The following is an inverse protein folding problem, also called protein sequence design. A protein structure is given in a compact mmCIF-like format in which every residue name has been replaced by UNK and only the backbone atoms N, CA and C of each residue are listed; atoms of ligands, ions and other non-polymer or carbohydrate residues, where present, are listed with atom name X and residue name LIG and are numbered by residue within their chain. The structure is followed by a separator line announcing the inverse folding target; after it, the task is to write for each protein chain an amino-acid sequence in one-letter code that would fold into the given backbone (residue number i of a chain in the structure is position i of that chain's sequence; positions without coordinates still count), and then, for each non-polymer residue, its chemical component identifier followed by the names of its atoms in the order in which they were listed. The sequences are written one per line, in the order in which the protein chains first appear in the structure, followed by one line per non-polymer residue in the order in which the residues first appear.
data_IF_945610832768
#
_entry.id   IF_945610832768
#
_cell.length_a   1.000
_cell.length_b   1.000
_cell.length_c   1.000
_cell.angle_alpha   90.00
_cell.angle_beta   90.00
_cell.angle_gamma   90.00
#
_symmetry.space_group_name_H-M   'P 1'
#
loop_
_entity.id
_entity.type
_entity.pdbx_description
1 polymer ?
#
# COMPACT_ATOMS: atom_id res chain seq x y z
N UNK A 1 -37.74 38.29 -21.17
CA UNK A 1 -38.40 36.94 -20.55
C UNK A 1 -37.25 36.59 -19.52
N UNK A 2 -37.49 36.87 -18.56
CA UNK A 2 -36.60 36.88 -17.36
C UNK A 2 -37.08 35.56 -16.50
N UNK A 3 -36.38 34.46 -15.84
CA UNK A 3 -36.90 33.32 -14.96
C UNK A 3 -35.79 34.03 -13.70
N UNK A 4 -36.76 33.95 -12.34
CA UNK A 4 -35.40 34.11 -11.11
C UNK A 4 -35.20 33.00 -10.42
N UNK A 5 -34.18 33.32 -10.11
CA UNK A 5 -33.15 32.35 -9.40
C UNK A 5 -33.78 32.28 -7.75
N UNK A 6 -34.14 31.16 -7.06
CA UNK A 6 -35.16 31.00 -5.94
C UNK A 6 -33.78 30.18 -4.95
N UNK A 7 -33.11 31.60 -4.43
CA UNK A 7 -32.30 31.14 -2.87
C UNK A 7 -33.57 30.25 -2.10
N UNK A 8 -33.61 29.11 -1.65
CA UNK A 8 -33.77 28.52 -0.33
C UNK A 8 -33.03 28.18 0.91
N UNK A 9 -33.01 28.80 1.24
CA UNK A 9 -32.61 28.70 2.94
C UNK A 9 -33.05 27.88 3.60
N UNK A 10 -32.39 26.88 4.32
CA UNK A 10 -32.97 26.18 5.03
C UNK A 10 -32.86 26.82 7.03
N UNK A 11 -34.44 26.46 7.54
CA UNK A 11 -33.93 27.47 8.98
C UNK A 11 -33.08 26.36 10.06
N UNK A 12 -32.10 26.88 10.24
CA UNK A 12 -31.31 26.56 12.03
C UNK A 12 -33.09 26.49 13.60
N UNK A 13 -33.18 25.07 13.17
CA UNK A 13 -33.57 25.23 14.40
C UNK A 13 -32.95 25.04 15.74
N UNK A 14 -32.93 25.75 16.60
CA UNK A 14 -32.83 25.50 17.86
C UNK A 14 -33.78 24.80 18.59
N UNK A 15 -33.85 23.43 19.03
CA UNK A 15 -34.54 23.14 20.16
C UNK A 15 -34.06 22.33 21.48
N UNK A 16 -34.64 23.51 22.47
CA UNK A 16 -34.17 23.53 23.81
C UNK A 16 -34.67 21.85 24.42
N UNK A 17 -33.74 21.31 24.96
CA UNK A 17 -34.55 20.34 26.16
C UNK A 17 -34.63 20.74 27.02
N UNK A 18 -36.31 19.86 27.16
CA UNK A 18 -36.51 20.16 29.06
C UNK A 18 -35.67 19.08 29.70
N UNK A 19 -35.66 19.83 30.94
CA UNK A 19 -35.48 18.82 31.71
C UNK A 19 -36.38 18.60 32.47
N UNK A 20 -36.62 16.89 32.94
CA UNK A 20 -37.62 16.88 34.20
C UNK A 20 -37.63 14.84 34.13
N UNK A 21 -36.90 14.95 35.63
CA UNK A 21 -37.75 14.16 36.67
C UNK A 21 -36.80 12.95 37.00
N UNK A 22 -35.88 12.66 37.68
CA UNK A 22 -35.41 11.77 38.73
C UNK A 22 -36.43 10.74 39.12
N UNK A 23 -36.15 9.38 38.98
CA UNK A 23 -36.87 8.04 39.79
C UNK A 23 -36.00 7.73 40.09
N UNK A 24 -36.06 7.02 41.51
CA UNK A 24 -34.93 6.33 42.08
C UNK A 24 -34.64 5.17 42.54
N UNK A 25 -35.62 4.15 41.63
CA UNK A 25 -35.95 2.67 42.47
C UNK A 25 -36.46 2.08 40.87
N UNK A 26 -34.95 1.88 40.18
CA UNK A 26 -35.28 0.42 39.09
C UNK A 26 -33.59 0.20 38.99
N UNK A 27 -33.48 -0.63 40.31
CA UNK A 27 -31.52 -1.51 39.65
C UNK A 27 -32.09 -2.33 38.44
N UNK A 28 -31.85 -2.02 37.41
CA UNK A 28 -31.68 -3.35 36.82
C UNK A 28 -30.35 -3.95 36.77
N UNK A 29 -29.71 -5.10 36.53
CA UNK A 29 -28.66 -5.27 36.53
C UNK A 29 -27.67 -4.98 35.15
N UNK A 30 -26.83 -4.39 35.24
CA UNK A 30 -25.85 -3.42 33.89
C UNK A 30 -25.69 -4.67 33.32
N UNK A 31 -26.13 -4.87 32.57
CA UNK A 31 -24.90 -5.13 30.82
C UNK A 31 -24.10 -4.19 31.24
N UNK A 32 -23.09 -4.77 31.12
CA UNK A 32 -21.81 -3.79 30.57
C UNK A 32 -22.13 -3.09 28.87
N UNK A 33 -22.96 -2.04 29.57
CA UNK A 33 -23.22 -1.37 27.31
C UNK A 33 -21.96 -1.63 26.97
N UNK A 34 -21.44 -2.44 25.86
CA UNK A 34 -21.23 -2.62 24.80
C UNK A 34 -20.99 -0.90 23.88
N UNK A 35 -19.93 0.34 24.48
CA UNK A 35 -19.66 1.40 23.71
C UNK A 35 -19.77 0.92 22.10
N UNK A 36 -21.04 0.92 21.61
CA UNK A 36 -20.56 0.43 20.21
C UNK A 36 -20.66 1.91 19.17
N UNK A 37 -19.38 1.56 18.50
CA UNK A 37 -19.10 3.01 17.94
C UNK A 37 -20.07 2.80 16.86
N UNK A 38 -20.43 4.34 17.19
CA UNK A 38 -21.66 4.10 15.71
C UNK A 38 -20.58 4.91 14.56
N UNK A 39 -20.07 4.27 13.66
CA UNK A 39 -19.86 4.50 12.52
C UNK A 39 -20.64 4.54 11.45
N UNK A 40 -20.90 5.56 10.87
CA UNK A 40 -22.56 5.66 9.73
C UNK A 40 -21.70 4.25 8.70
N UNK A 41 -22.36 3.32 8.97
CA UNK A 41 -22.22 2.41 8.01
C UNK A 41 -23.74 2.39 6.92
N UNK A 42 -23.49 2.49 5.80
CA UNK A 42 -25.14 1.95 5.07
C UNK A 42 -24.97 1.11 4.81
N UNK A 43 -26.10 0.51 4.68
CA UNK A 43 -26.59 -0.84 3.90
C UNK A 43 -27.85 -0.75 2.81
N UNK A 44 -27.78 -2.14 2.16
CA UNK A 44 -28.71 -2.49 1.28
C UNK A 44 -28.72 -4.06 1.43
N UNK A 45 -29.82 -4.56 1.55
CA UNK A 45 -30.22 -5.87 1.30
C UNK A 45 -31.15 -6.58 0.70
N UNK A 46 -30.69 -7.35 -0.66
CA UNK A 46 -30.91 -7.76 -1.85
C UNK A 46 -31.36 -9.19 -1.59
N UNK A 47 -32.84 -10.04 -1.25
CA UNK A 47 -32.95 -11.17 -1.80
C UNK A 47 -32.38 -11.82 -3.40
N UNK A 48 -31.54 -12.66 -3.50
CA UNK A 48 -31.11 -12.93 -4.68
C UNK A 48 -32.17 -14.42 -5.04
N UNK A 49 -31.68 -15.30 -4.85
CA UNK A 49 -32.39 -16.69 -4.91
C UNK A 49 -32.54 -17.70 -3.85
N UNK A 50 -33.03 -18.70 -3.66
CA UNK A 50 -33.74 -19.40 -2.41
C UNK A 50 -32.37 -19.67 -1.54
N UNK A 51 -31.30 -20.09 -2.13
CA UNK A 51 -29.94 -20.27 -1.55
C UNK A 51 -28.86 -19.60 -1.10
N UNK A 52 -29.27 -17.92 -1.49
CA UNK A 52 -28.40 -17.24 -1.26
C UNK A 52 -29.07 -15.68 -1.40
N UNK A 53 -28.82 -14.34 -0.31
CA UNK A 53 -28.95 -13.35 -0.63
C UNK A 53 -27.86 -12.28 -0.13
N UNK A 54 -28.11 -11.35 -1.08
CA UNK A 54 -27.12 -10.17 -1.08
C UNK A 54 -27.15 -8.91 -0.12
N UNK A 55 -25.93 -8.56 0.63
CA UNK A 55 -25.78 -7.08 1.30
C UNK A 55 -24.72 -6.50 0.77
N UNK A 56 -24.99 -5.45 0.54
CA UNK A 56 -24.38 -4.54 0.51
C UNK A 56 -23.83 -3.42 1.82
N UNK A 57 -22.70 -3.28 2.21
CA UNK A 57 -22.37 -2.23 3.38
C UNK A 57 -21.31 -1.21 2.56
N UNK A 58 -22.15 0.05 2.90
CA UNK A 58 -21.71 1.20 2.72
C UNK A 58 -20.40 2.27 3.64
N UNK A 59 -19.42 2.43 3.52
CA UNK A 59 -18.42 3.20 4.28
C UNK A 59 -18.41 4.27 3.33
N UNK A 60 -18.73 5.73 3.67
CA UNK A 60 -18.16 6.93 3.02
C UNK A 60 -16.52 7.07 3.29
N UNK A 61 -15.98 7.54 2.55
CA UNK A 61 -14.85 8.26 2.87
C UNK A 61 -14.90 9.55 2.83
N UNK A 62 -13.95 10.54 2.86
CA UNK A 62 -13.64 11.93 2.53
C UNK A 62 -13.25 11.80 0.95
N UNK A 63 -13.91 12.83 0.17
CA UNK A 63 -13.62 12.88 -1.34
C UNK A 63 -11.94 13.34 -1.56
N UNK A 64 -11.45 14.31 -0.30
CA UNK A 64 -9.89 13.96 -0.54
C UNK A 64 -9.30 12.65 -0.33
N UNK A 65 -9.39 12.10 0.92
CA UNK A 65 -8.59 11.12 0.62
C UNK A 65 -9.27 9.54 -0.73
N UNK A 66 -10.13 9.61 -1.23
CA UNK A 66 -10.74 9.29 -2.28
C UNK A 66 -9.95 9.68 -3.69
N UNK A 67 -9.92 11.03 -3.73
CA UNK A 67 -8.74 11.86 -4.70
C UNK A 67 -7.50 11.38 -4.67
N UNK A 68 -6.57 11.68 -3.33
CA UNK A 68 -5.37 11.57 -3.11
C UNK A 68 -4.72 9.78 -3.59
N UNK A 69 -5.27 8.70 -2.70
CA UNK A 69 -5.41 7.26 -3.21
C UNK A 69 -5.39 7.26 -4.69
N UNK A 70 -6.61 7.57 -5.16
CA UNK A 70 -6.48 7.24 -6.97
C UNK A 70 -5.81 7.94 -7.76
N UNK A 71 -5.06 9.50 -7.40
CA UNK A 71 -4.32 9.72 -8.03
C UNK A 71 -2.57 9.06 -7.51
N UNK A 72 -2.64 8.38 -6.54
CA UNK A 72 -1.20 7.82 -6.34
C UNK A 72 -1.09 6.61 -7.01
N UNK A 73 -2.48 5.55 -6.69
CA UNK A 73 -2.67 4.48 -7.41
C UNK A 73 -2.40 4.71 -9.13
N UNK A 74 -2.83 5.42 -9.63
CA UNK A 74 -3.00 5.63 -11.15
C UNK A 74 -2.06 6.19 -11.19
N UNK A 75 -1.22 6.94 -10.70
CA UNK A 75 0.57 7.62 -11.60
C UNK A 75 0.84 6.54 -10.86
N UNK A 76 0.65 5.44 -10.14
CA UNK A 76 1.74 4.22 -10.49
C UNK A 76 1.81 3.24 -11.58
N UNK A 77 0.73 3.23 -11.27
CA UNK A 77 0.35 2.22 -13.10
C UNK A 77 0.67 3.16 -14.47
N UNK A 78 0.67 4.06 -14.57
CA UNK A 78 1.24 5.02 -15.65
C UNK A 78 3.04 4.91 -15.46
N UNK A 79 3.27 5.19 -14.54
CA UNK A 79 4.89 4.98 -14.06
C UNK A 79 5.24 3.06 -14.59
N UNK A 80 4.54 2.52 -14.33
CA UNK A 80 4.61 0.82 -14.59
C UNK A 80 4.67 0.46 -16.14
N UNK A 81 3.86 1.14 -16.57
CA UNK A 81 3.91 1.07 -17.93
C UNK A 81 4.71 1.43 -18.59
N UNK A 82 5.06 3.11 -18.77
CA UNK A 82 5.87 3.95 -18.83
C UNK A 82 7.55 2.87 -19.26
N UNK A 83 7.60 2.41 -17.78
CA UNK A 83 8.83 1.52 -17.65
C UNK A 83 9.18 0.19 -18.59
N UNK A 84 7.95 -0.62 -18.57
CA UNK A 84 7.40 -2.09 -19.79
C UNK A 84 7.64 -1.45 -21.00
N UNK A 85 7.54 -0.33 -21.24
CA UNK A 85 7.28 0.08 -22.80
C UNK A 85 9.53 0.58 -22.72
N UNK A 86 10.03 1.22 -21.90
CA UNK A 86 11.19 1.23 -22.21
C UNK A 86 11.97 0.08 -22.09
N UNK A 87 11.43 -0.64 -21.67
CA UNK A 87 12.40 -2.08 -21.93
C UNK A 87 11.81 -3.32 -22.94
N UNK A 88 11.60 -3.12 -23.51
CA UNK A 88 10.86 -3.49 -24.75
C UNK A 88 11.70 -2.58 -26.18
N UNK A 89 11.53 -1.45 -25.88
CA UNK A 89 12.78 -0.48 -27.00
C UNK A 89 14.13 -1.25 -27.15
N UNK A 90 15.16 -2.16 -26.43
CA UNK A 90 16.69 -2.60 -26.14
C UNK A 90 16.93 -3.08 -27.38
N UNK A 91 16.24 -3.24 -28.71
CA UNK A 91 16.69 -3.61 -29.87
C UNK A 91 16.19 -3.05 -31.30
N UNK A 92 16.02 -1.73 -31.00
CA UNK A 92 16.12 -0.72 -32.45
C UNK A 92 17.19 -0.11 -32.67
N UNK A 93 18.25 -0.20 -33.89
CA UNK A 93 19.22 0.79 -34.24
C UNK A 93 18.87 1.83 -34.08
N UNK A 94 19.67 2.92 -32.69
CA UNK A 94 19.34 3.96 -32.65
C UNK A 94 19.00 4.88 -34.34
N UNK A 95 19.51 4.70 -34.88
CA UNK A 95 19.46 5.47 -36.33
C UNK A 95 17.59 4.89 -36.90
N UNK A 96 17.08 3.97 -36.72
CA UNK A 96 15.68 3.82 -36.97
C UNK A 96 14.82 4.10 -35.58
N UNK A 97 15.07 3.89 -35.02
CA UNK A 97 14.31 4.40 -33.58
C UNK A 97 13.33 5.82 -33.36
N UNK A 98 13.68 6.43 -34.26
CA UNK A 98 13.04 8.00 -34.45
C UNK A 98 11.92 7.87 -35.51
N UNK A 99 11.60 6.78 -36.11
CA UNK A 99 10.79 6.74 -37.52
C UNK A 99 9.60 5.87 -37.11
N UNK A 100 10.28 4.32 -36.30
CA UNK A 100 8.81 3.27 -35.73
C UNK A 100 8.71 3.02 -34.23
N UNK A 101 8.97 3.77 -33.36
CA UNK A 101 8.70 4.03 -32.34
C UNK A 101 7.35 4.44 -31.35
N UNK A 102 6.67 4.85 -31.84
CA UNK A 102 5.59 4.92 -31.99
C UNK A 102 4.68 5.15 -30.48
N UNK A 103 5.74 5.45 -29.60
CA UNK A 103 4.64 6.20 -28.41
C UNK A 103 5.45 7.14 -28.11
N UNK A 104 4.44 8.95 -28.99
CA UNK A 104 5.07 10.23 -29.04
C UNK A 104 5.34 10.07 -27.25
N UNK A 105 6.22 10.29 -26.88
CA UNK A 105 6.49 11.18 -25.09
C UNK A 105 5.51 12.24 -24.55
N UNK A 106 4.42 12.73 -25.39
CA UNK A 106 3.67 13.41 -25.54
C UNK A 106 2.24 12.91 -25.15
N UNK A 107 2.22 11.47 -24.95
CA UNK A 107 0.83 10.72 -24.43
C UNK A 107 0.65 10.77 -23.63
N UNK A 108 -1.09 11.62 -23.28
CA UNK A 108 -1.49 11.93 -21.98
C UNK A 108 -1.79 10.88 -21.44
N UNK A 109 -1.52 11.02 -19.58
CA UNK A 109 -1.58 10.27 -18.88
C UNK A 109 -3.07 9.28 -19.32
N UNK A 110 -3.98 10.37 -19.96
CA UNK A 110 -5.35 9.53 -19.87
C UNK A 110 -5.54 8.38 -20.78
N UNK A 111 -4.18 8.49 -22.22
CA UNK A 111 -4.37 7.45 -22.86
C UNK A 111 -3.71 6.09 -22.81
N UNK A 112 -2.87 6.47 -21.44
CA UNK A 112 -2.07 5.08 -20.62
C UNK A 112 -3.09 4.22 -19.54
N UNK A 113 -4.40 4.92 -19.00
CA UNK A 113 -5.14 4.24 -18.41
C UNK A 113 -6.49 3.74 -19.26
N UNK A 114 -6.52 2.59 -18.66
CA UNK A 114 -7.89 2.07 -19.19
C UNK A 114 -8.90 1.50 -17.98
N UNK A 115 -9.99 2.26 -18.57
CA UNK A 115 -11.37 1.63 -17.77
C UNK A 115 -11.19 0.59 -16.81
N UNK A 116 -10.38 -0.62 -16.72
CA UNK A 116 -10.11 -2.21 -16.07
C UNK A 116 -8.76 -1.31 -15.13
N UNK A 117 -7.85 -0.20 -15.21
CA UNK A 117 -7.53 0.20 -14.60
C UNK A 117 -8.15 0.92 -12.73
N UNK A 118 -8.89 2.45 -13.83
CA UNK A 118 -9.53 2.77 -13.10
C UNK A 118 -10.61 1.50 -11.46
N UNK A 119 -11.30 0.56 -12.63
CA UNK A 119 -11.85 -0.41 -11.76
C UNK A 119 -11.51 -0.97 -10.38
N UNK A 120 -9.72 -1.49 -10.67
CA UNK A 120 -9.07 -2.44 -9.70
C UNK A 120 -8.43 -0.66 -8.79
N UNK A 121 -8.22 0.31 -9.21
CA UNK A 121 -7.63 1.54 -8.11
C UNK A 121 -8.94 1.53 -7.09
N UNK A 122 -10.36 1.41 -7.79
CA UNK A 122 -11.79 1.45 -6.76
C UNK A 122 -11.92 0.63 -6.04
N UNK A 123 -11.54 -1.10 -6.61
CA UNK A 123 -11.52 -1.83 -5.66
C UNK A 123 -10.70 -1.75 -4.70
N UNK A 124 -9.09 -1.14 -4.94
CA UNK A 124 -7.95 -1.24 -3.71
C UNK A 124 -8.46 -0.20 -2.93
N UNK A 125 -9.21 0.97 -3.45
CA UNK A 125 -9.47 1.91 -2.19
C UNK A 125 -10.71 1.09 -1.13
N UNK A 126 -11.51 0.64 -1.80
CA UNK A 126 -12.68 -0.49 -1.33
C UNK A 126 -12.03 -1.08 -0.47
N UNK A 127 -11.09 -1.62 -0.48
CA UNK A 127 -10.26 -3.03 0.69
C UNK A 127 -9.16 -1.93 1.30
N UNK A 128 -8.48 -0.57 1.00
CA UNK A 128 -7.87 -0.31 1.83
C UNK A 128 -9.02 0.14 3.00
N UNK A 129 -10.02 1.03 2.49
CA UNK A 129 -11.34 1.25 3.91
C UNK A 129 -11.36 0.00 4.73
N UNK A 130 -11.78 -1.19 4.43
CA UNK A 130 -12.38 -2.32 5.05
C UNK A 130 -11.33 -3.20 5.49
N UNK A 131 -10.07 -2.70 5.28
CA UNK A 131 -9.13 -3.78 5.48
C UNK A 131 -9.15 -4.30 7.15
N UNK A 132 -9.53 -3.12 7.06
CA UNK A 132 -9.43 -3.30 9.17
C UNK A 132 -10.99 -4.06 9.47
N UNK A 133 -11.84 -4.16 8.83
CA UNK A 133 -13.27 -4.88 8.90
C UNK A 133 -13.54 -6.32 8.93
N UNK A 134 -13.97 -7.02 10.40
CA UNK A 134 -14.39 -8.22 10.47
C UNK A 134 -15.96 -8.52 10.13
N UNK A 135 -16.33 -9.43 9.13
CA UNK A 135 -17.74 -9.75 9.14
C UNK A 135 -17.74 -11.13 9.67
N UNK A 136 -18.94 -11.55 10.69
CA UNK A 136 -18.92 -12.58 11.31
C UNK A 136 -20.60 -12.79 11.78
N UNK A 137 -21.34 -13.95 11.42
CA UNK A 137 -22.78 -14.39 11.95
C UNK A 137 -22.27 -14.98 12.78
N UNK A 138 -23.59 -14.41 13.99
CA UNK A 138 -23.97 -14.80 15.06
C UNK A 138 -24.52 -16.46 15.32
N UNK A 139 -24.06 -17.34 16.64
CA UNK A 139 -24.35 -18.63 16.39
C UNK A 139 -25.44 -18.51 16.34
N UNK A 140 -26.68 -17.78 16.29
CA UNK A 140 -27.76 -17.94 16.02
C UNK A 140 -28.03 -17.84 14.58
N UNK A 141 -27.20 -17.81 13.61
CA UNK A 141 -27.50 -17.72 12.35
C UNK A 141 -28.49 -16.53 12.08
N UNK A 142 -28.89 -15.76 12.61
CA UNK A 142 -29.81 -14.81 12.40
C UNK A 142 -29.18 -12.86 12.69
N UNK A 143 -28.04 -12.81 12.83
CA UNK A 143 -27.29 -11.48 13.00
C UNK A 143 -26.01 -11.45 12.52
N UNK A 144 -25.67 -10.28 11.50
CA UNK A 144 -24.19 -10.08 10.87
C UNK A 144 -23.69 -8.88 12.28
N UNK A 145 -22.66 -9.45 12.69
CA UNK A 145 -21.90 -8.66 13.56
C UNK A 145 -20.50 -7.99 13.02
N UNK A 146 -20.15 -7.06 12.75
CA UNK A 146 -19.37 -6.40 11.82
C UNK A 146 -18.15 -5.53 13.21
N UNK A 147 -17.19 -5.83 13.05
CA UNK A 147 -16.07 -5.71 14.20
C UNK A 147 -14.84 -4.73 13.22
N UNK A 148 -14.36 -3.90 13.98
CA UNK A 148 -13.44 -2.78 13.63
C UNK A 148 -11.88 -4.05 14.00
N UNK A 149 -10.48 -3.47 13.85
CA UNK A 149 -9.87 -3.64 13.61
C UNK A 149 -9.18 -4.04 15.69
N UNK A 150 -9.62 -3.40 16.20
CA UNK A 150 -9.81 -3.17 17.92
C UNK A 150 -10.59 -4.55 18.68
N UNK A 151 -11.01 -4.83 17.22
CA UNK A 151 -12.32 -6.20 17.89
C UNK A 151 -13.44 -5.57 18.56
N UNK A 152 -13.46 -4.31 18.26
CA UNK A 152 -14.43 -3.88 18.77
C UNK A 152 -15.99 -3.51 18.00
N UNK A 153 -17.14 -3.93 18.27
CA UNK A 153 -18.07 -4.39 17.82
C UNK A 153 -19.23 -2.77 16.94
N UNK A 154 -18.48 -2.39 15.47
CA UNK A 154 -19.48 -1.51 15.31
C UNK A 154 -20.50 -1.48 14.88
N UNK A 155 -21.29 -2.81 14.26
CA UNK A 155 -22.46 -2.76 14.27
C UNK A 155 -23.17 -3.94 13.75
N UNK A 156 -24.14 -4.12 14.33
CA UNK A 156 -24.99 -5.55 14.37
C UNK A 156 -26.08 -5.45 13.71
N UNK A 157 -26.38 -6.59 12.72
CA UNK A 157 -27.59 -6.69 11.54
C UNK A 157 -28.15 -7.68 12.01
N UNK A 158 -29.41 -7.42 11.66
CA UNK A 158 -30.75 -8.53 12.30
C UNK A 158 -30.81 -8.75 10.89
N UNK A 159 -30.91 -10.18 10.94
CA UNK A 159 -30.91 -10.77 9.02
C UNK A 159 -32.36 -11.34 9.36
N UNK A 160 -32.78 -11.31 7.34
CA UNK A 160 -34.36 -11.81 7.54
C UNK A 160 -34.26 -13.56 8.14
N UNK A 161 -33.29 -13.84 7.57
CA UNK A 161 -33.21 -15.43 7.20
C UNK A 161 -32.10 -16.11 8.48
N UNK A 162 -31.89 -17.54 8.23
CA UNK A 162 -30.87 -18.03 8.69
C UNK A 162 -29.68 -17.94 7.85
N UNK A 163 -28.76 -17.55 8.11
CA UNK A 163 -27.36 -17.80 7.05
C UNK A 163 -26.25 -18.88 8.12
N UNK A 164 -25.68 -19.70 7.41
CA UNK A 164 -24.31 -20.55 7.92
C UNK A 164 -23.51 -19.97 7.34
N UNK A 165 -23.11 -19.00 6.42
CA UNK A 165 -21.65 -18.65 5.72
C UNK A 165 -21.98 -17.53 4.97
N UNK A 166 -21.04 -16.55 5.23
CA UNK A 166 -20.76 -15.38 4.01
C UNK A 166 -19.50 -15.49 3.44
N UNK A 167 -19.53 -14.89 2.34
CA UNK A 167 -18.83 -14.68 1.47
C UNK A 167 -18.19 -13.44 0.99
N UNK A 168 -17.48 -12.97 0.85
CA UNK A 168 -17.10 -11.60 0.19
C UNK A 168 -17.41 -11.60 -1.34
N UNK A 169 -18.11 -11.13 -2.08
CA UNK A 169 -18.01 -10.87 -3.59
C UNK A 169 -17.43 -10.13 -4.81
N UNK A 170 -17.88 -8.78 -4.30
CA UNK A 170 -17.55 -7.54 -4.73
C UNK A 170 -16.66 -6.52 -3.97
N UNK A 171 -15.99 -5.77 -3.91
CA UNK A 171 -14.90 -4.89 -3.58
C UNK A 171 -15.23 -3.62 -4.38
N UNK A 172 -16.17 -2.05 -4.28
CA UNK A 172 -16.44 -1.47 -5.74
C UNK A 172 -16.69 0.16 -4.88
N UNK A 173 -15.92 0.96 -5.49
CA UNK A 173 -16.53 2.49 -4.91
C UNK A 173 -16.87 3.34 -5.93
N UNK A 174 -17.89 4.17 -5.71
CA UNK A 174 -18.83 5.02 -6.67
C UNK A 174 -17.74 6.54 -6.04
N UNK A 175 -17.88 7.06 -7.28
CA UNK A 175 -17.30 8.48 -7.76
C UNK A 175 -17.38 9.40 -6.70
N UNK A 176 -18.21 9.23 -5.58
CA UNK A 176 -18.79 10.78 -4.38
C UNK A 176 -17.56 9.79 -3.19
N UNK A 177 -16.34 8.93 -3.43
CA UNK A 177 -15.65 8.32 -2.01
C UNK A 177 -16.65 7.11 -1.57
N UNK A 178 -17.53 6.78 -1.87
CA UNK A 178 -18.10 5.80 -0.82
C UNK A 178 -17.67 4.60 -1.39
N UNK A 179 -17.02 3.89 -0.28
CA UNK A 179 -16.49 2.51 -0.10
C UNK A 179 -17.37 1.40 0.05
N UNK A 180 -17.56 0.56 -1.04
CA UNK A 180 -18.72 -0.54 -1.30
C UNK A 180 -18.49 -2.27 -0.95
N UNK A 181 -18.62 -2.98 0.23
CA UNK A 181 -18.40 -4.18 0.00
C UNK A 181 -19.70 -5.03 -0.03
N UNK A 182 -19.91 -5.76 -1.21
CA UNK A 182 -20.81 -6.50 -1.50
C UNK A 182 -20.55 -7.94 -0.54
N UNK A 183 -21.15 -8.31 0.08
CA UNK A 183 -21.51 -9.71 0.49
C UNK A 183 -22.56 -10.58 0.22
N UNK A 184 -22.33 -11.40 0.32
CA UNK A 184 -23.02 -13.56 -0.30
C UNK A 184 -23.27 -13.88 1.15
N UNK A 185 -24.54 -13.91 1.51
CA UNK A 185 -24.72 -14.92 2.19
C UNK A 185 -25.85 -15.92 2.17
N UNK A 186 -25.01 -17.30 2.54
CA UNK A 186 -25.54 -18.48 2.22
C UNK A 186 -27.12 -18.78 3.11
N UNK A 187 -27.71 -19.19 3.00
CA UNK A 187 -29.39 -19.97 3.47
C UNK A 187 -28.97 -20.91 3.93
N UNK A 188 -29.13 -21.02 5.60
CA UNK A 188 -29.10 -22.48 6.16
C UNK A 188 -30.34 -22.96 5.41
N UNK A 189 -29.89 -24.74 4.94
CA UNK A 189 -30.73 -25.55 4.39
C UNK A 189 -31.39 -26.77 5.63
N UNK A 190 -31.04 -26.58 6.61
CA UNK A 190 -31.83 -27.19 7.53
C UNK A 190 -33.27 -27.78 7.54
N UNK A 191 -33.62 -28.19 6.98
CA UNK A 191 -34.98 -28.78 6.99
C UNK A 191 -35.12 -29.19 8.45
N UNK A 192 -35.43 -28.71 9.36
CA UNK A 192 -36.35 -29.41 10.36
C UNK A 192 -36.66 -30.70 10.42
N UNK A 193 -35.72 -31.79 10.77
CA UNK A 193 -36.31 -33.48 10.65
C UNK A 193 -37.19 -33.16 11.79
N UNK A 194 -38.09 -34.02 11.85
CA UNK A 194 -39.26 -33.77 13.39
C UNK A 194 -38.19 -35.31 14.02
N UNK A 195 -37.66 -34.71 15.17
CA UNK A 195 -36.78 -35.68 15.89
C UNK A 195 -38.48 -37.15 16.29
N UNK A 196 -38.63 -38.20 15.91
CA UNK A 196 -39.59 -38.98 16.31
C UNK A 196 -39.28 -39.76 17.89
N UNK A 197 -40.12 -39.17 18.77
CA UNK A 197 -40.36 -39.40 20.36
C UNK A 197 -40.23 -41.81 20.50
N UNK A 198 -39.79 -42.13 20.72
CA UNK A 198 -39.25 -43.22 20.72
C UNK A 198 -39.86 -44.07 21.85
N UNK A 199 -41.01 -44.17 22.14
CA UNK A 199 -42.07 -45.16 23.35
C UNK A 199 -41.31 -46.40 23.80
N UNK A 200 -40.91 -46.17 24.64
CA UNK A 200 -40.79 -48.11 25.29
C UNK A 200 -41.42 -48.36 25.76
N UNK A 201 -42.11 -49.64 25.18
CA UNK A 201 -43.35 -50.46 26.00
C UNK A 201 -41.95 -51.56 26.49
N UNK A 202 -42.60 -51.35 27.52
CA UNK A 202 -41.95 -52.37 28.75
C UNK A 202 -42.65 -54.15 28.31
N UNK A 203 -42.15 -54.86 28.91
CA UNK A 203 -42.62 -56.66 28.91
C UNK A 203 -41.84 -57.08 29.25
N UNK A 204 -43.15 -58.22 30.46
CA UNK A 204 -42.90 -59.10 31.02
C UNK A 204 -41.98 -60.05 31.27
N UNK A 205 -41.26 -60.46 32.40
CA UNK A 205 -40.61 -61.73 33.02
C UNK A 205 -41.16 -63.11 32.07
N UNK A 206 -40.48 -63.91 31.41
CA UNK A 206 -40.65 -65.33 31.66
C UNK A 206 -39.14 -65.91 32.00
N UNK A 207 -39.31 -66.59 32.88
CA UNK A 207 -37.93 -67.44 33.56
C UNK A 207 -37.69 -68.49 32.19
N UNK A 208 -36.62 -68.70 32.31
CA UNK A 208 -36.09 -69.77 31.64
C UNK A 208 -34.28 -69.99 31.41
N UNK A 209 -34.23 -71.41 31.62
CA UNK A 209 -32.65 -71.55 32.14
C UNK A 209 -31.82 -71.19 30.88
N UNK A 210 -32.18 -71.24 29.90
CA UNK A 210 -31.43 -70.35 28.52
C UNK A 210 -31.13 -68.57 28.62
N UNK A 211 -31.18 -67.97 29.97
CA UNK A 211 -31.19 -66.91 29.87
C UNK A 211 -29.41 -67.07 30.46
N UNK A 212 -29.33 -67.90 31.70
CA UNK A 212 -27.86 -67.77 31.96
C UNK A 212 -26.85 -68.18 31.19
N UNK A 213 -27.07 -69.22 29.75
CA UNK A 213 -26.43 -69.61 28.78
C UNK A 213 -25.82 -68.22 28.00
N UNK A 214 -27.00 -67.62 27.48
CA UNK A 214 -26.64 -66.27 26.73
C UNK A 214 -26.40 -65.16 27.68
N UNK A 215 -26.32 -65.01 29.34
CA UNK A 215 -25.87 -64.58 29.68
C UNK A 215 -24.70 -64.17 29.66
N UNK A 216 -23.93 -65.53 30.05
CA UNK A 216 -22.39 -66.12 29.88
C UNK A 216 -21.62 -66.13 28.78
N UNK A 217 -22.45 -66.46 27.43
CA UNK A 217 -21.84 -66.07 26.36
C UNK A 217 -21.80 -64.23 26.15
N UNK A 218 -22.78 -63.57 26.30
CA UNK A 218 -22.20 -62.23 26.33
C UNK A 218 -21.62 -61.65 27.14
N UNK A 219 -21.44 -62.14 28.38
CA UNK A 219 -20.13 -61.93 29.48
C UNK A 219 -18.44 -62.07 28.37
N UNK A 220 -19.31 -63.29 27.95
CA UNK A 220 -17.56 -63.53 27.52
C UNK A 220 -17.16 -62.69 26.25
N UNK A 221 -18.39 -62.66 25.38
CA UNK A 221 -18.01 -61.62 23.68
C UNK A 221 -17.56 -60.03 24.49
N UNK A 222 -18.35 -59.44 25.84
CA UNK A 222 -17.66 -57.84 26.75
C UNK A 222 -16.35 -58.56 26.85
N UNK A 223 -16.13 -59.07 27.30
CA UNK A 223 -14.38 -59.39 27.66
C UNK A 223 -13.57 -59.89 26.39
N UNK A 224 -13.87 -59.93 25.44
CA UNK A 224 -13.47 -60.47 24.13
C UNK A 224 -13.06 -58.96 23.63
N UNK A 225 -14.74 -58.31 23.47
CA UNK A 225 -14.18 -56.85 23.32
C UNK A 225 -13.45 -55.73 23.72
N UNK A 226 -13.53 -56.38 25.13
CA UNK A 226 -12.38 -55.33 25.93
C UNK A 226 -11.09 -55.56 26.05
N UNK A 227 -10.75 -56.41 25.66
CA UNK A 227 -9.56 -57.30 25.42
C UNK A 227 -8.71 -56.56 23.81
N UNK A 228 -9.86 -56.53 22.92
CA UNK A 228 -9.41 -55.78 22.21
C UNK A 228 -9.48 -54.20 22.06
N UNK A 229 -9.90 -53.77 22.59
CA UNK A 229 -10.19 -52.63 22.77
C UNK A 229 -8.77 -51.78 23.44
N UNK A 230 -8.44 -52.67 24.64
CA UNK A 230 -6.83 -52.96 25.07
C UNK A 230 -6.16 -52.74 24.36
N UNK A 231 -5.96 -53.90 23.55
CA UNK A 231 -4.82 -53.54 22.35
C UNK A 231 -4.92 -52.30 21.55
N UNK A 232 -6.25 -52.06 21.33
CA UNK A 232 -6.14 -51.02 19.73
C UNK A 232 -5.47 -49.90 20.71
N UNK A 233 -6.07 -49.46 21.74
CA UNK A 233 -5.49 -48.44 22.46
C UNK A 233 -4.09 -48.42 22.77
N UNK A 234 -3.24 -49.54 23.10
CA UNK A 234 -1.73 -49.93 23.31
C UNK A 234 -0.95 -49.72 21.85
N UNK A 235 -1.68 -50.15 20.98
CA UNK A 235 -1.28 -49.43 19.48
C UNK A 235 -1.15 -48.11 19.22
N UNK A 236 -2.47 -47.95 19.64
CA UNK A 236 -2.35 -45.95 19.32
C UNK A 236 -1.65 -45.17 20.00
N UNK A 237 -1.26 -45.32 21.63
CA UNK A 237 -0.20 -45.10 21.89
C UNK A 237 1.05 -45.47 21.50
N UNK A 238 1.68 -46.69 20.80
CA UNK A 238 3.03 -46.56 20.17
C UNK A 238 3.02 -45.58 19.25
N UNK A 239 1.86 -45.60 18.53
CA UNK A 239 1.81 -45.06 16.91
C UNK A 239 1.90 -42.97 17.12
N UNK A 240 1.06 -42.88 18.52
CA UNK A 240 1.34 -41.07 19.01
C UNK A 240 3.22 -41.42 19.54
N UNK A 241 3.36 -41.61 20.03
CA UNK A 241 4.59 -42.07 20.34
C UNK A 241 5.90 -41.53 19.19
N UNK A 242 5.42 -42.29 18.55
CA UNK A 242 6.67 -42.43 17.35
C UNK A 242 6.35 -41.18 16.38
N UNK A 243 4.90 -41.02 16.03
CA UNK A 243 4.81 -39.29 15.82
C UNK A 243 5.23 -38.17 16.36
N UNK A 244 5.00 -38.23 17.68
CA UNK A 244 5.73 -37.29 18.72
C UNK A 244 7.14 -37.07 17.94
N UNK A 245 7.63 -38.58 17.97
CA UNK A 245 8.63 -38.25 18.33
C UNK A 245 9.88 -37.56 16.68
N UNK A 246 8.71 -38.06 15.49
CA UNK A 246 9.33 -38.00 14.26
C UNK A 246 9.06 -36.08 14.17
N UNK A 247 7.81 -35.86 14.85
CA UNK A 247 7.38 -34.07 14.96
C UNK A 247 8.50 -33.30 15.60
N UNK A 248 9.28 -33.72 16.77
CA UNK A 248 10.46 -33.16 17.18
C UNK A 248 11.39 -32.95 16.82
N UNK A 249 12.07 -34.12 16.07
CA UNK A 249 12.68 -34.31 14.71
C UNK A 249 12.79 -33.37 13.61
N UNK A 250 11.50 -32.94 13.27
CA UNK A 250 11.56 -32.06 12.33
C UNK A 250 11.33 -30.54 12.49
N UNK A 251 10.78 -30.77 13.85
CA UNK A 251 10.85 -29.35 14.39
C UNK A 251 12.43 -28.70 14.99
N UNK A 252 13.19 -29.61 15.16
CA UNK A 252 14.90 -29.50 15.51
C UNK A 252 15.34 -29.09 14.32
N UNK A 253 15.17 -29.91 12.93
CA UNK A 253 15.73 -29.30 11.51
C UNK A 253 15.27 -28.04 11.06
N UNK A 254 13.81 -27.79 11.16
CA UNK A 254 13.23 -26.55 10.92
C UNK A 254 13.92 -25.18 11.57
N UNK A 255 14.57 -25.47 13.24
CA UNK A 255 14.81 -24.43 13.97
C UNK A 255 16.30 -24.72 13.52
N UNK A 256 17.19 -25.30 13.11
CA UNK A 256 18.49 -25.27 12.48
C UNK A 256 18.74 -24.37 11.04
N UNK A 257 17.42 -25.01 10.54
CA UNK A 257 17.56 -24.71 8.92
C UNK A 257 17.02 -22.94 8.81
N UNK A 258 16.20 -22.45 9.93
CA UNK A 258 15.95 -20.96 10.15
C UNK A 258 17.40 -20.54 10.60
N UNK A 259 17.88 -20.93 11.65
CA UNK A 259 19.07 -19.99 12.25
C UNK A 259 20.14 -19.97 11.12
N UNK A 260 20.51 -21.33 10.23
CA UNK A 260 21.31 -20.66 8.61
C UNK A 260 21.18 -19.86 8.44
N UNK A 261 19.93 -19.81 7.73
CA UNK A 261 18.86 -18.73 6.70
C UNK A 261 19.58 -17.12 7.85
N UNK A 262 19.04 -17.29 8.85
CA UNK A 262 19.54 -15.99 9.75
C UNK A 262 20.79 -15.84 9.77
N UNK A 263 21.64 -16.62 10.05
CA UNK A 263 23.35 -16.09 9.49
C UNK A 263 23.67 -15.37 8.27
N UNK A 264 23.11 -16.14 7.00
CA UNK A 264 23.25 -15.83 6.26
C UNK A 264 22.99 -14.24 5.95
N UNK A 265 21.36 -13.91 5.94
CA UNK A 265 21.50 -12.84 6.44
C UNK A 265 21.85 -11.59 6.43
N UNK A 266 22.54 -12.11 7.55
CA UNK A 266 22.86 -11.50 8.67
C UNK A 266 24.88 -11.06 8.10
N UNK A 267 25.47 -11.70 7.05
CA UNK A 267 26.57 -11.64 6.45
C UNK A 267 26.34 -11.17 5.11
N UNK A 268 24.80 -10.87 4.76
CA UNK A 268 24.57 -10.74 3.68
C UNK A 268 24.86 -8.96 3.83
N UNK A 269 23.92 -8.65 5.07
CA UNK A 269 23.89 -7.50 5.84
C UNK A 269 25.33 -6.77 5.65
N UNK A 270 26.34 -7.14 6.62
CA UNK A 270 27.32 -7.09 7.03
C UNK A 270 28.48 -6.66 5.51
N UNK A 271 28.48 -7.45 4.41
CA UNK A 271 28.41 -7.18 2.93
C UNK A 271 28.43 -5.85 2.53
N UNK A 272 26.91 -5.67 2.39
CA UNK A 272 26.43 -4.22 1.95
C UNK A 272 26.34 -3.27 2.72
N UNK A 273 26.80 -3.34 4.04
CA UNK A 273 27.32 -2.23 5.00
C UNK A 273 28.86 -1.74 4.22
N UNK A 274 29.38 -2.64 4.49
CA UNK A 274 30.92 -2.86 4.25
C UNK A 274 31.25 -2.00 2.48
N UNK A 275 30.22 -2.43 1.69
CA UNK A 275 30.00 -1.98 0.54
C UNK A 275 29.80 -0.42 0.09
N UNK A 276 28.86 0.16 1.49
CA UNK A 276 28.73 1.29 1.60
C UNK A 276 29.37 2.12 1.95
N UNK A 277 30.00 1.66 2.98
CA UNK A 277 31.34 2.32 3.84
C UNK A 277 32.36 2.73 2.91
N UNK A 278 32.93 1.23 1.80
CA UNK A 278 33.85 1.20 0.48
C UNK A 278 33.55 3.02 -0.14
N UNK A 279 32.33 2.79 -0.68
CA UNK A 279 31.85 3.78 -1.74
C UNK A 279 31.75 5.02 -0.60
N UNK A 280 31.71 5.08 0.07
CA UNK A 280 31.39 6.51 1.23
C UNK A 280 32.68 7.39 1.07
N UNK A 281 33.44 6.55 1.32
CA UNK A 281 35.30 6.94 1.15
C UNK A 281 35.56 6.87 0.08
N UNK A 282 35.52 6.85 -0.81
CA UNK A 282 35.84 7.08 -2.34
C UNK A 282 35.03 8.21 -2.73
N UNK A 283 33.85 8.54 -2.35
CA UNK A 283 33.08 9.68 -2.49
C UNK A 283 33.64 11.06 -1.65
N UNK A 284 34.38 10.67 -0.11
CA UNK A 284 35.00 11.12 0.24
C UNK A 284 36.16 11.85 -0.35
N UNK A 285 37.00 10.95 -1.04
CA UNK A 285 38.32 11.43 -1.66
C UNK A 285 38.06 12.29 -2.36
N UNK A 286 36.95 11.74 -3.59
CA UNK A 286 36.84 12.75 -4.67
C UNK A 286 36.00 13.87 -3.91
N UNK A 287 35.42 14.02 -3.21
CA UNK A 287 35.35 15.62 -2.43
C UNK A 287 36.42 16.38 -2.47
N UNK A 288 37.53 15.59 -1.31
CA UNK A 288 38.42 16.21 -1.14
C UNK A 288 39.20 16.63 -2.27
N UNK A 289 39.83 15.69 -3.21
CA UNK A 289 40.47 16.17 -4.09
C UNK A 289 40.09 17.26 -5.30
N UNK A 290 38.54 17.73 -5.24
CA UNK A 290 37.27 18.64 -6.02
C UNK A 290 37.54 20.11 -5.05
N UNK A 291 38.14 20.23 -3.66
CA UNK A 291 38.03 21.06 -2.68
C UNK A 291 39.59 21.75 -2.99
N UNK A 292 40.32 20.94 -3.23
CA UNK A 292 41.62 21.19 -3.19
C UNK A 292 42.08 21.48 -4.59
N UNK A 293 41.31 21.40 -6.00
CA UNK A 293 41.22 21.67 -6.94
C UNK A 293 40.43 23.16 -7.12
N UNK A 294 39.75 23.53 -6.80
CA UNK A 294 39.18 24.75 -6.44
C UNK A 294 39.85 25.68 -5.90
N UNK A 295 40.54 25.54 -4.82
CA UNK A 295 41.51 26.05 -3.93
C UNK A 295 42.46 26.60 -4.72
N UNK A 296 42.64 25.57 -5.42
CA UNK A 296 44.36 26.10 -6.79
C UNK A 296 43.96 27.20 -7.78
N UNK A 297 42.43 26.81 -8.02
CA UNK A 297 42.09 27.72 -9.21
C UNK A 297 41.66 28.65 -8.92
N UNK A 298 41.23 29.15 -6.97
CA UNK A 298 41.75 30.46 -6.80
C UNK A 298 42.71 31.42 -6.29
N UNK A 299 43.27 30.74 -5.97
CA UNK A 299 45.11 30.76 -5.90
C UNK A 299 45.58 31.38 -7.17
N UNK A 300 45.50 30.76 -8.28
CA UNK A 300 45.81 30.80 -9.47
C UNK A 300 45.07 32.77 -9.82
N UNK A 301 43.74 32.43 -9.88
CA UNK A 301 43.20 33.25 -10.08
C UNK A 301 43.60 34.79 -9.25
N UNK A 302 44.18 34.69 -7.50
CA UNK A 302 44.56 35.47 -7.13
C UNK A 302 46.17 35.88 -8.12
N UNK A 303 46.82 35.07 -8.20
CA UNK A 303 48.03 35.53 -8.12
C UNK A 303 47.98 36.07 -9.42
N UNK A 304 47.24 35.93 -10.84
CA UNK A 304 46.72 36.71 -11.71
C UNK A 304 46.36 38.21 -11.69
N UNK A 305 45.36 38.42 -10.57
CA UNK A 305 44.89 39.49 -10.13
C UNK A 305 46.05 40.22 -9.61
N UNK A 306 46.87 39.79 -8.92
CA UNK A 306 48.23 40.55 -7.94
C UNK A 306 48.98 40.85 -9.13
N UNK A 307 49.27 40.19 -10.59
CA UNK A 307 50.28 40.61 -11.82
C UNK A 307 49.55 42.00 -12.58
N UNK A 308 48.27 41.54 -12.69
CA UNK A 308 47.44 42.67 -13.25
C UNK A 308 47.55 44.04 -12.62
N UNK A 309 47.68 44.28 -10.91
CA UNK A 309 47.78 45.14 -10.04
C UNK A 309 49.08 45.85 -10.02
N UNK A 310 50.21 44.83 -10.39
CA UNK A 310 51.43 45.22 -10.15
C UNK A 310 51.67 45.99 -11.76
N UNK A 311 51.66 45.47 -13.20
CA UNK A 311 51.37 45.91 -14.54
C UNK A 311 50.24 47.25 -14.29
N UNK A 312 49.23 47.30 -13.69
CA UNK A 312 48.85 48.72 -13.55
C UNK A 312 49.64 49.82 -13.08
N UNK A 313 50.16 49.39 -11.40
CA UNK A 313 50.74 50.13 -10.71
C UNK A 313 52.22 50.98 -12.12
N UNK A 314 52.52 49.86 -12.48
CA UNK A 314 54.37 50.37 -13.43
C UNK A 314 53.98 51.50 -14.40
N UNK A 315 52.45 50.97 -15.18
CA UNK A 315 51.62 51.88 -16.23
C UNK A 315 51.57 53.48 -15.05
N UNK A 316 51.15 53.80 -14.38
CA UNK A 316 50.74 54.51 -13.12
C UNK A 316 51.93 55.65 -13.28
N UNK A 317 52.79 54.81 -12.77
CA UNK A 317 54.46 55.28 -12.89
C UNK A 317 55.11 56.17 -13.42
N UNK A 318 55.09 55.22 -14.80
CA UNK A 318 55.56 55.87 -16.32
C UNK A 318 54.67 56.82 -16.60
N UNK A 319 53.23 56.82 -16.24
CA UNK A 319 52.83 58.07 -16.83
C UNK A 319 52.77 59.63 -15.95
N UNK A 320 52.96 59.25 -14.72
CA UNK A 320 54.05 60.35 -13.87
C UNK A 320 54.49 60.31 -14.16
N UNK A 321 55.87 59.85 -14.84
CA UNK A 321 57.39 60.26 -15.04
C UNK A 321 56.99 61.06 -16.17
N UNK A 322 56.37 61.01 -17.12
CA UNK A 322 56.17 61.59 -18.13
C UNK A 322 55.59 63.42 -17.95
N UNK A 323 54.48 63.28 -17.24
CA UNK A 323 53.64 64.21 -16.76
C UNK A 323 54.99 65.01 -15.83
N UNK A 324 56.20 64.66 -15.28
CA UNK A 324 56.97 65.49 -14.77
C UNK A 324 57.97 65.91 -15.67
N UNK A 325 58.36 64.93 -17.16
CA UNK A 325 59.53 65.36 -17.96
C UNK A 325 58.67 66.65 -18.87
N UNK A 326 57.00 66.67 -18.82
CA UNK A 326 56.35 67.18 -19.70
C UNK A 326 56.06 68.76 -18.94
N UNK A 327 55.94 68.70 -17.21
CA UNK A 327 55.85 69.46 -16.72
C UNK A 327 57.24 70.57 -16.60
N UNK A 328 58.41 69.84 -16.37
CA UNK A 328 59.84 70.43 -16.96
C UNK A 328 60.22 71.27 -18.09
N UNK A 329 59.91 70.55 -19.11
CA UNK A 329 59.43 71.48 -20.77
C UNK A 329 58.84 72.52 -20.76
N UNK A 330 57.36 72.61 -20.00
CA UNK A 330 56.68 73.41 -20.20
C UNK A 330 56.83 75.12 -19.11
N UNK A 331 58.16 74.41 -17.96
CA UNK A 331 58.64 75.67 -17.58
C UNK A 331 59.83 76.45 -18.50
N UNK A 332 60.14 76.15 -19.74
CA UNK A 332 60.33 77.15 -20.70
C UNK A 332 59.89 78.10 -20.97
N UNK A 333 60.38 79.39 -20.80
CA UNK A 333 59.23 80.84 -20.82
C UNK A 333 58.72 80.68 -22.54
N UNK A 334 57.56 79.97 -23.16
CA UNK A 334 56.92 80.58 -24.17
C UNK A 334 56.06 81.81 -24.37
N UNK A 335 55.76 82.56 -25.15
CA UNK A 335 55.29 84.00 -25.33
C UNK A 335 53.73 83.29 -25.59
N UNK A 336 53.04 84.17 -24.71
CA UNK A 336 51.29 84.29 -25.28
C UNK A 336 50.98 84.47 -26.40
N UNK A 337 49.85 83.40 -26.42
CA UNK A 337 48.51 83.95 -27.58
C UNK A 337 47.63 83.56 -27.26
N UNK A 338 46.49 84.36 -26.95
CA UNK A 338 45.08 83.41 -26.24
C UNK A 338 43.92 82.73 -27.73
N UNK A 339 43.55 82.12 -28.08
CA UNK A 339 41.95 82.21 -28.86
C UNK A 339 41.05 81.14 -27.77
N UNK A 340 40.23 81.30 -27.41
CA UNK A 340 38.92 80.70 -27.53
C UNK A 340 38.24 80.02 -28.24
N UNK A 341 37.22 78.93 -28.47
CA UNK A 341 36.24 77.82 -28.37
C UNK A 341 36.41 76.50 -28.63
N UNK A 342 35.90 75.48 -28.70
CA UNK A 342 33.98 75.68 -28.33
C UNK A 342 33.86 74.34 -27.80
N UNK A 343 32.72 74.03 -26.87
CA UNK A 343 32.05 72.92 -27.49
C UNK A 343 32.35 71.45 -27.39
N UNK A 344 32.05 70.55 -26.50
CA UNK A 344 31.43 69.68 -27.17
C UNK A 344 30.90 68.71 -25.86
N UNK A 345 29.64 68.49 -25.38
CA UNK A 345 28.65 67.25 -25.07
C UNK A 345 28.81 66.33 -25.34
N UNK A 346 29.00 65.01 -24.63
CA UNK A 346 28.68 63.91 -25.11
C UNK A 346 27.80 62.91 -23.70
N UNK A 347 26.95 63.05 -23.42
CA UNK A 347 26.57 61.37 -22.93
C UNK A 347 26.87 60.39 -23.56
N UNK A 348 27.22 59.46 -22.48
CA UNK A 348 27.51 58.12 -22.69
C UNK A 348 26.85 57.38 -21.54
N UNK A 349 25.37 57.12 -21.75
CA UNK A 349 24.64 56.01 -21.13
C UNK A 349 25.06 54.91 -21.10
N UNK A 350 25.74 53.88 -20.51
CA UNK A 350 26.08 52.71 -20.00
C UNK A 350 24.84 52.01 -19.63
N UNK A 351 24.02 51.52 -20.47
CA UNK A 351 23.24 49.92 -20.18
C UNK A 351 24.13 48.91 -20.55
N UNK A 352 24.26 48.42 -19.44
CA UNK A 352 24.31 46.80 -19.13
C UNK A 352 22.99 46.15 -18.63
N UNK A 353 22.23 45.74 -19.54
CA UNK A 353 21.27 44.51 -19.06
C UNK A 353 21.99 43.15 -19.80
N UNK A 354 22.20 42.26 -18.57
CA UNK A 354 22.49 40.95 -19.36
C UNK A 354 21.49 39.75 -18.16
N UNK A 355 20.45 39.54 -18.58
CA UNK A 355 19.74 38.49 -17.83
C UNK A 355 20.62 37.49 -17.47
N UNK A 356 20.49 36.57 -16.00
CA UNK A 356 20.74 35.12 -15.99
C UNK A 356 18.87 34.58 -15.40
N UNK A 357 18.69 34.04 -16.08
CA UNK A 357 17.48 33.30 -15.52
C UNK A 357 18.05 31.87 -15.38
N UNK A 358 16.87 30.92 -14.86
CA UNK A 358 17.25 29.45 -14.73
C UNK A 358 18.01 29.29 -13.16
N UNK A 359 18.01 27.85 -12.48
CA UNK A 359 16.50 27.17 -11.88
C UNK A 359 16.54 26.66 -10.82
N UNK A 360 15.68 26.76 -9.67
CA UNK A 360 14.97 25.77 -9.08
C UNK A 360 15.62 24.12 -9.21
N UNK A 361 16.02 23.66 -8.42
CA UNK A 361 15.62 22.34 -8.09
C UNK A 361 16.03 21.53 -6.86
N UNK A 362 14.60 21.35 -6.14
CA UNK A 362 14.47 20.54 -4.21
C UNK A 362 15.42 19.38 -4.49
N UNK A 363 15.77 18.77 -3.48
CA UNK A 363 16.10 17.73 -3.08
C UNK A 363 15.62 17.40 -1.67
N UNK A 364 14.42 16.84 -1.85
CA UNK A 364 14.01 16.14 0.03
C UNK A 364 14.61 14.49 -0.27
N UNK A 365 15.30 14.08 1.07
CA UNK A 365 15.56 13.10 1.08
C UNK A 365 14.61 12.58 2.10
N UNK A 366 13.92 11.61 2.06
CA UNK A 366 13.39 10.51 2.81
C UNK A 366 12.74 9.06 1.82
N UNK A 367 13.17 7.93 2.14
CA UNK A 367 12.75 6.29 3.26
C UNK A 367 13.60 5.48 2.72
N UNK A 368 13.42 4.72 3.66
CA UNK A 368 13.74 3.20 4.00
C UNK A 368 13.10 2.66 4.74
N UNK A 369 12.59 1.67 4.32
CA UNK A 369 12.24 0.61 5.62
C UNK A 369 11.09 -0.39 4.94
N UNK A 370 11.78 -1.90 4.50
CA UNK A 370 11.25 -3.22 4.73
C UNK A 370 9.92 -3.62 4.11
N UNK A 371 10.15 -4.84 3.64
CA UNK A 371 9.27 -5.88 2.81
C UNK A 371 9.24 -7.12 4.58
N UNK A 372 7.79 -7.12 4.78
CA UNK A 372 7.49 -8.30 5.11
C UNK A 372 6.84 -9.62 4.32
N UNK A 373 7.35 -11.17 5.23
CA UNK A 373 7.06 -12.22 3.96
C UNK A 373 5.51 -12.65 4.78
N UNK A 374 5.19 -13.43 3.80
CA UNK A 374 4.27 -14.43 3.71
C UNK A 374 4.64 -15.49 4.34
N UNK A 375 3.71 -16.43 5.21
CA UNK A 375 3.41 -17.29 5.27
C UNK A 375 1.76 -18.20 5.87
N UNK A 376 1.53 -19.28 5.98
CA UNK A 376 0.33 -19.46 5.06
C UNK A 376 -1.03 -20.37 5.68
N UNK A 377 -1.81 -20.37 5.03
CA UNK A 377 -3.47 -20.77 5.13
C UNK A 377 -3.76 -21.59 5.88
N UNK A 378 -4.42 -21.85 7.20
CA UNK A 378 -5.61 -22.66 7.47
C UNK A 378 -6.98 -21.96 7.58
N UNK A 379 -7.98 -23.05 7.10
CA UNK A 379 -9.64 -22.74 7.21
C UNK A 379 -10.16 -22.14 8.37
N UNK A 380 -10.94 -20.84 8.44
CA UNK A 380 -10.97 -20.03 9.22
C UNK A 380 -12.87 -20.00 8.67
N UNK A 381 -13.65 -19.96 9.75
CA UNK A 381 -15.19 -19.47 9.79
C UNK A 381 -15.30 -17.98 9.73
N UNK A 382 -14.73 -16.88 9.63
CA UNK A 382 -14.51 -15.96 9.81
C UNK A 382 -13.05 -15.46 8.82
N UNK A 383 -14.01 -14.53 7.79
CA UNK A 383 -13.44 -14.04 6.79
C UNK A 383 -12.91 -12.42 7.04
N UNK A 384 -11.46 -12.42 6.69
CA UNK A 384 -10.74 -11.19 6.50
C UNK A 384 -10.19 -10.63 4.88
N UNK A 385 -10.53 -9.14 4.79
CA UNK A 385 -10.04 -8.98 3.42
C UNK A 385 -8.97 -9.63 2.61
N UNK A 386 -7.86 -9.55 3.70
CA UNK A 386 -6.66 -10.22 3.35
C UNK A 386 -6.45 -11.83 2.68
N UNK A 387 -7.34 -12.35 3.05
CA UNK A 387 -7.80 -13.96 2.72
C UNK A 387 -7.73 -14.01 1.52
N UNK A 388 -8.43 -13.27 0.63
CA UNK A 388 -8.77 -13.26 -1.09
C UNK A 388 -7.61 -13.23 -1.87
N UNK A 389 -6.48 -12.28 -1.55
CA UNK A 389 -5.43 -11.81 -2.40
C UNK A 389 -4.23 -12.77 -2.93
N UNK A 390 -3.98 -13.81 -1.70
CA UNK A 390 -3.10 -14.51 -2.24
C UNK A 390 -3.29 -15.44 -3.40
N UNK A 391 -4.54 -15.62 -4.42
CA UNK A 391 -4.62 -16.39 -5.29
C UNK A 391 -5.04 -15.47 -6.63
N UNK A 392 -5.93 -14.27 -6.62
CA UNK A 392 -6.41 -13.86 -7.31
C UNK A 392 -4.90 -12.76 -7.98
N UNK A 393 -4.15 -12.18 -7.32
CA UNK A 393 -3.06 -11.52 -7.31
C UNK A 393 -2.21 -12.20 -8.03
N UNK A 394 -1.83 -13.19 -7.68
CA UNK A 394 -0.64 -14.50 -8.59
C UNK A 394 -1.17 -14.98 -9.83
N UNK A 395 -3.01 -15.02 -10.20
CA UNK A 395 -3.26 -15.21 -11.22
C UNK A 395 -3.23 -14.30 -12.31
N UNK A 396 -3.74 -12.85 -11.77
CA UNK A 396 -3.41 -11.42 -12.74
C UNK A 396 -1.76 -11.51 -13.04
N UNK A 397 -0.58 -11.69 -11.83
CA UNK A 397 0.57 -11.52 -12.37
C UNK A 397 1.00 -12.43 -12.81
N UNK A 398 0.98 -14.28 -13.09
CA UNK A 398 0.79 -15.01 -13.85
C UNK A 398 0.16 -14.91 -15.50
N UNK A 399 -0.99 -14.25 -15.58
CA UNK A 399 -1.79 -14.01 -16.75
C UNK A 399 -0.71 -12.43 -17.18
N UNK A 400 -0.10 -12.12 -17.29
CA UNK A 400 0.46 -10.69 -17.55
C UNK A 400 1.95 -10.84 -18.09
N UNK A 401 2.35 -12.05 -17.61
CA UNK A 401 3.36 -13.21 -17.75
C UNK A 401 2.91 -14.26 -18.79
N UNK A 402 2.18 -14.84 -19.50
CA UNK A 402 1.97 -16.14 -20.30
C UNK A 402 1.56 -14.99 -21.77
N UNK A 403 2.65 -14.89 -22.48
CA UNK A 403 2.66 -14.99 -24.06
C UNK A 403 1.83 -15.75 -24.32
N UNK A 404 1.26 -15.91 -26.13
CA UNK A 404 0.84 -16.93 -26.96
C UNK A 404 1.92 -17.33 -27.37
N UNK A 405 2.13 -18.85 -27.16
CA UNK A 405 3.05 -19.37 -27.48
C UNK A 405 2.36 -19.95 -29.07
N UNK A 406 2.41 -18.88 -30.27
CA UNK A 406 2.34 -19.65 -31.26
C UNK A 406 3.40 -19.68 -32.05
N UNK A 407 4.03 -20.77 -32.31
CA UNK A 407 4.59 -21.33 -33.14
C UNK A 407 3.87 -21.58 -34.62
N UNK A 408 3.88 -20.40 -35.24
CA UNK A 408 3.47 -20.57 -36.49
C UNK A 408 4.73 -20.68 -37.69
N UNK A 409 3.96 -22.39 -38.18
CA UNK A 409 4.81 -22.68 -39.27
C UNK A 409 4.32 -22.34 -40.23
N UNK A 410 5.19 -21.43 -41.04
CA UNK A 410 4.83 -21.48 -42.33
C UNK A 410 5.00 -22.41 -42.99
N UNK A 411 3.98 -23.27 -43.90
CA UNK A 411 4.09 -24.23 -45.12
C UNK A 411 4.36 -22.90 -45.96
N UNK A 412 5.35 -23.37 -46.61
CA UNK A 412 5.09 -22.95 -48.10
C UNK A 412 4.39 -23.51 -48.93
N UNK A 413 3.61 -22.76 -49.61
CA UNK A 413 3.19 -23.01 -51.13
C UNK A 413 3.96 -22.36 -52.19
#
# INVERSE_FOLDING_TARGET
MMFPIVYNQQPLYYAQRPYDVYSPYVQRPSYSEQRFYNEPLTYKFNEVDDTCDEMLIGKQASAHLYNEFMEEYLQEIILQRKNSFRFNQHYGHPLFDSFFNGLDPYQSASELLTKDDIKKANEAFSRNIFKNYKFSISKNSKELSIMNANNKIVKIFELPNSYDNISIESLTTLETGLAVIRLNLKKSSVIEKPVKKVQKKTSRSFENKNVLALKEAYENQLKEQEKLKVKQQEEEIKQNKREKELALKAAEEMANKKRELKAQKEEEQKKLKAKQLEQAKKDYEIKKMKLKEQKERMERQAEKLKQKEKALQELYDKELEKLELEAQLASEPTVYSPIPNEENESDEDVHMNEESQCSDDSDSLESKINKTTEIPLKKKTSITVEDIEDESDKEYRISLMKFPNTNAVLEEV
#
